data_IF_419577897584
#
_entry.id   IF_419577897584
#
_cell.length_a   1.000
_cell.length_b   1.000
_cell.length_c   1.000
_cell.angle_alpha   90.00
_cell.angle_beta   90.00
_cell.angle_gamma   90.00
#
_symmetry.space_group_name_H-M   'P 1'
#
loop_
_entity.id
_entity.type
_entity.pdbx_description
1 polymer ?
#
# COMPACT_ATOMS: atom_id res chain seq x y z
N UNK A 1 -73.93 -25.78 26.83
CA UNK A 1 -73.15 -25.78 25.68
C UNK A 1 -72.71 -24.28 24.94
N UNK A 2 -73.51 -23.74 24.86
CA UNK A 2 -73.25 -22.38 24.26
C UNK A 2 -72.22 -21.48 24.76
N UNK A 3 -72.54 -21.65 26.97
CA UNK A 3 -71.60 -20.86 27.63
C UNK A 3 -70.16 -20.89 27.02
N UNK A 4 -70.01 -22.61 26.98
CA UNK A 4 -68.52 -23.06 26.77
C UNK A 4 -67.75 -22.71 25.71
N UNK A 5 -68.80 -22.77 24.47
CA UNK A 5 -68.63 -22.52 23.18
C UNK A 5 -67.89 -20.41 23.02
N UNK A 6 -68.75 -19.75 24.01
CA UNK A 6 -68.21 -18.19 24.13
C UNK A 6 -67.07 -18.52 24.68
N UNK A 7 -66.48 -19.21 25.78
CA UNK A 7 -65.46 -19.45 26.39
C UNK A 7 -64.09 -19.59 25.27
N UNK A 8 -64.14 -20.95 24.89
CA UNK A 8 -63.62 -21.52 23.43
C UNK A 8 -63.56 -19.70 22.77
N UNK A 9 -64.17 -19.82 22.35
CA UNK A 9 -63.96 -18.06 21.29
C UNK A 9 -62.96 -17.33 22.08
N UNK A 10 -63.04 -16.44 23.23
CA UNK A 10 -62.55 -15.98 23.97
C UNK A 10 -61.04 -16.24 24.07
N UNK A 11 -61.06 -17.66 24.21
CA UNK A 11 -59.44 -18.01 24.56
C UNK A 11 -58.91 -18.03 23.17
N UNK A 12 -59.64 -18.46 21.88
CA UNK A 12 -58.86 -18.23 20.70
C UNK A 12 -58.66 -16.98 20.12
N UNK A 13 -59.70 -16.00 20.06
CA UNK A 13 -59.10 -14.19 19.66
C UNK A 13 -58.14 -13.61 20.39
N UNK A 14 -57.69 -14.45 22.17
CA UNK A 14 -56.77 -13.69 22.88
C UNK A 14 -55.51 -14.40 22.30
N UNK A 15 -55.49 -15.82 21.97
CA UNK A 15 -54.22 -16.42 21.17
C UNK A 15 -53.91 -15.78 19.79
N UNK A 16 -54.92 -15.39 19.20
CA UNK A 16 -54.67 -14.83 17.89
C UNK A 16 -54.09 -13.53 18.13
N UNK A 17 -54.79 -12.41 18.95
CA UNK A 17 -53.93 -11.18 19.31
C UNK A 17 -52.37 -11.13 20.00
N UNK A 18 -52.13 -12.33 20.43
CA UNK A 18 -50.84 -12.49 21.08
C UNK A 18 -50.21 -13.02 19.83
N UNK A 19 -50.31 -14.12 18.93
CA UNK A 19 -49.45 -14.46 17.96
C UNK A 19 -49.05 -12.99 16.64
N UNK A 20 -50.75 -12.40 16.52
CA UNK A 20 -50.30 -10.85 15.74
C UNK A 20 -49.18 -10.06 16.25
N UNK A 21 -49.18 -9.87 17.97
CA UNK A 21 -47.87 -9.08 18.17
C UNK A 21 -46.60 -9.73 18.02
N UNK A 22 -46.66 -11.17 18.42
CA UNK A 22 -45.20 -11.71 17.60
C UNK A 22 -44.62 -11.67 16.41
N UNK A 23 -46.18 -12.04 15.76
CA UNK A 23 -45.71 -11.22 14.09
C UNK A 23 -45.37 -10.24 14.06
N UNK A 24 -45.73 -8.90 14.14
CA UNK A 24 -45.66 -7.40 14.43
C UNK A 24 -44.10 -7.35 14.91
N UNK A 25 -43.87 -7.82 16.13
CA UNK A 25 -42.39 -8.04 16.18
C UNK A 25 -41.27 -8.85 15.36
N UNK A 26 -41.86 -9.84 14.71
CA UNK A 26 -40.89 -10.78 13.80
C UNK A 26 -40.67 -9.68 12.79
N UNK A 27 -41.91 -9.15 12.78
CA UNK A 27 -41.96 -8.38 10.61
C UNK A 27 -40.93 -7.35 11.29
N UNK A 28 -40.70 -6.35 12.46
CA UNK A 28 -40.04 -5.22 12.49
C UNK A 28 -38.34 -5.68 12.72
N UNK A 29 -38.27 -6.55 13.62
CA UNK A 29 -37.08 -7.62 13.38
C UNK A 29 -36.39 -7.93 12.38
N UNK A 30 -37.10 -8.85 11.41
CA UNK A 30 -36.61 -9.05 10.06
C UNK A 30 -36.22 -7.46 8.85
N UNK A 31 -37.56 -6.58 9.66
CA UNK A 31 -36.78 -5.29 8.40
C UNK A 31 -35.42 -4.71 8.58
N UNK A 32 -35.36 -4.75 10.36
CA UNK A 32 -33.85 -4.04 10.80
C UNK A 32 -32.99 -5.23 10.43
N UNK A 33 -32.74 -6.32 10.22
CA UNK A 33 -31.65 -7.38 9.82
C UNK A 33 -31.65 -7.15 8.72
N UNK A 34 -32.91 -6.43 8.08
CA UNK A 34 -32.49 -6.64 6.26
C UNK A 34 -31.78 -5.03 5.97
N UNK A 35 -31.90 -4.22 6.98
CA UNK A 35 -31.44 -2.79 6.86
C UNK A 35 -29.60 -3.10 6.62
N UNK A 36 -29.67 -3.86 8.02
CA UNK A 36 -28.22 -4.00 8.68
C UNK A 36 -27.44 -4.92 7.64
N UNK A 37 -28.23 -6.02 6.55
CA UNK A 37 -27.28 -6.95 5.79
C UNK A 37 -26.87 -5.73 4.86
N UNK A 38 -28.39 -4.91 3.92
CA UNK A 38 -28.00 -4.10 2.65
C UNK A 38 -26.63 -3.03 2.93
N UNK A 39 -26.62 -2.49 4.27
CA UNK A 39 -25.38 -1.69 4.70
C UNK A 39 -24.03 -2.52 4.98
N UNK A 40 -24.01 -3.64 5.44
CA UNK A 40 -23.36 -5.30 5.55
C UNK A 40 -22.34 -5.15 3.91
N UNK A 41 -23.48 -5.22 3.01
CA UNK A 41 -23.28 -5.54 1.64
C UNK A 41 -22.59 -4.18 0.96
N UNK A 42 -22.95 -3.39 1.50
CA UNK A 42 -22.47 -2.17 0.51
C UNK A 42 -21.49 -1.20 1.17
N UNK A 43 -21.07 -1.34 2.10
CA UNK A 43 -19.88 -1.42 3.20
C UNK A 43 -18.71 -2.61 2.18
N UNK A 44 -19.04 -3.45 2.20
CA UNK A 44 -18.23 -4.92 1.37
C UNK A 44 -17.72 -4.53 0.16
N UNK A 45 -18.72 -4.10 -0.40
CA UNK A 45 -18.98 -3.86 -1.95
C UNK A 45 -17.19 -2.23 -2.40
N UNK A 46 -17.90 -1.41 -1.25
CA UNK A 46 -16.54 -0.27 -1.01
C UNK A 46 -15.31 -0.71 -0.89
N UNK A 47 -15.26 -1.76 0.30
CA UNK A 47 -13.88 -2.11 1.06
C UNK A 47 -13.18 -2.74 -0.19
N UNK A 48 -13.71 -3.82 -1.18
CA UNK A 48 -13.21 -4.53 -2.06
C UNK A 48 -12.93 -3.15 -3.23
N UNK A 49 -13.74 -2.45 -3.12
CA UNK A 49 -13.25 -1.52 -4.57
C UNK A 49 -11.94 -1.03 -3.98
N UNK A 50 -11.85 -0.05 -2.49
CA UNK A 50 -10.86 0.35 -1.90
C UNK A 50 -9.68 -0.76 -1.89
N UNK A 51 -9.34 -2.03 -1.60
CA UNK A 51 -8.19 -2.95 -1.81
C UNK A 51 -7.69 -3.12 -2.87
N UNK A 52 -8.67 -3.00 -3.92
CA UNK A 52 -7.92 -3.52 -5.38
C UNK A 52 -7.58 -2.12 -5.83
N UNK A 53 -7.79 -1.20 -5.70
CA UNK A 53 -7.23 0.36 -5.79
C UNK A 53 -5.86 0.34 -5.12
N UNK A 54 -5.33 -0.25 -3.89
CA UNK A 54 -4.79 -0.26 -3.22
C UNK A 54 -3.66 -1.55 -3.89
N UNK A 55 -3.89 -2.10 -4.38
CA UNK A 55 -2.84 -3.12 -4.83
C UNK A 55 -2.40 -2.83 -6.20
N UNK A 56 -3.36 -2.26 -6.75
CA UNK A 56 -2.98 -1.58 -8.41
C UNK A 56 -1.70 -0.20 -8.16
N UNK A 57 -2.33 0.42 -6.72
CA UNK A 57 -0.89 1.13 -6.43
C UNK A 57 0.43 0.31 -5.59
N UNK A 58 0.34 -0.56 -4.77
CA UNK A 58 1.81 -1.38 -4.53
C UNK A 58 2.48 -2.05 -5.82
N UNK A 59 1.34 -2.26 -6.82
CA UNK A 59 2.34 -2.94 -8.15
C UNK A 59 3.06 -1.92 -8.92
N UNK A 60 2.32 -0.66 -9.13
CA UNK A 60 2.87 0.53 -9.29
C UNK A 60 3.81 1.25 -8.77
N UNK A 61 4.06 1.27 -7.31
CA UNK A 61 5.15 1.50 -6.62
C UNK A 61 5.83 0.66 -6.60
N UNK A 62 5.98 -0.59 -6.36
CA UNK A 62 6.89 -1.48 -6.80
C UNK A 62 7.97 -1.79 -7.93
N UNK A 63 7.35 -1.71 -8.68
CA UNK A 63 7.68 -1.19 -10.34
C UNK A 63 8.89 0.02 -10.44
N UNK A 64 8.30 0.73 -9.92
CA UNK A 64 8.69 2.42 -10.09
C UNK A 64 10.37 2.18 -8.96
N UNK A 65 10.14 1.53 -8.03
CA UNK A 65 11.26 1.39 -7.04
C UNK A 65 12.30 0.51 -7.84
N UNK A 66 12.20 -0.64 -8.33
CA UNK A 66 12.93 -1.42 -9.25
C UNK A 66 13.41 -0.39 -10.44
N UNK A 67 12.82 0.52 -11.35
CA UNK A 67 13.16 1.09 -12.19
C UNK A 67 13.93 1.84 -11.48
N UNK A 68 13.78 2.85 -10.63
CA UNK A 68 14.59 3.63 -9.77
C UNK A 68 16.25 3.36 -9.05
N UNK A 69 15.98 1.49 -8.70
CA UNK A 69 17.21 1.20 -8.10
C UNK A 69 18.09 0.68 -9.76
N UNK A 70 17.49 0.27 -10.58
CA UNK A 70 18.36 -0.29 -12.10
C UNK A 70 19.11 1.32 -12.32
N UNK A 71 18.09 2.27 -12.11
CA UNK A 71 18.64 3.64 -12.76
C UNK A 71 19.88 4.15 -11.62
N UNK A 72 19.88 4.22 -10.13
CA UNK A 72 20.90 3.90 -9.26
C UNK A 72 22.15 3.48 -9.71
N UNK A 73 22.05 2.15 -10.05
CA UNK A 73 23.31 1.09 -10.03
C UNK A 73 24.07 1.76 -11.73
N UNK A 74 22.88 2.14 -12.29
CA UNK A 74 23.83 2.44 -14.01
C UNK A 74 24.30 4.00 -13.84
N UNK A 75 23.67 4.80 -12.59
CA UNK A 75 24.47 5.93 -12.59
C UNK A 75 25.70 5.98 -11.70
N UNK A 76 25.51 5.00 -10.65
CA UNK A 76 27.21 4.46 -9.92
C UNK A 76 28.29 3.80 -10.71
N UNK A 77 27.56 3.06 -11.66
CA UNK A 77 28.50 2.30 -12.35
C UNK A 77 28.95 3.45 -13.38
N UNK A 78 28.37 4.40 -14.04
CA UNK A 78 28.77 5.25 -14.77
C UNK A 78 29.67 6.20 -14.39
N UNK A 79 29.61 6.40 -12.79
CA UNK A 79 30.24 7.18 -11.90
C UNK A 79 32.05 6.32 -11.91
N UNK A 80 31.55 5.52 -11.36
CA UNK A 80 33.04 4.51 -11.34
C UNK A 80 33.85 4.40 -12.96
N UNK A 81 33.38 4.36 -13.58
CA UNK A 81 33.82 4.16 -15.23
C UNK A 81 34.52 5.58 -15.56
N UNK A 82 33.72 6.93 -14.82
CA UNK A 82 34.49 7.80 -15.80
C UNK A 82 35.31 8.64 -14.71
N UNK A 83 35.10 7.75 -13.25
CA UNK A 83 35.91 8.62 -12.14
C UNK A 83 37.23 7.73 -11.94
N UNK A 84 38.42 8.10 -12.10
CA UNK A 84 40.06 7.28 -11.55
C UNK A 84 39.94 7.99 -10.24
N UNK A 85 39.80 7.30 -9.34
CA UNK A 85 40.40 6.95 -7.96
C UNK A 85 41.99 6.47 -7.57
N UNK A 86 42.62 7.14 -7.50
CA UNK A 86 44.27 7.45 -7.28
C UNK A 86 44.50 7.36 -5.97
N UNK A 87 45.08 6.11 -5.38
CA UNK A 87 45.85 6.03 -3.84
C UNK A 87 46.72 5.56 -4.03
N UNK A 88 47.38 6.55 -3.22
CA UNK A 88 49.06 6.70 -3.33
C UNK A 88 49.45 6.77 -1.67
N UNK A 89 50.52 6.76 -1.06
CA UNK A 89 51.05 7.44 -0.11
C UNK A 89 52.52 8.10 -0.47
N UNK A 90 52.68 9.49 -0.22
CA UNK A 90 54.22 9.92 -0.69
C UNK A 90 54.76 9.18 -0.39
N UNK A 91 56.11 9.06 -1.17
CA UNK A 91 57.30 8.04 -0.95
C UNK A 91 58.54 9.32 -0.69
N UNK A 92 58.52 10.05 -1.31
CA UNK A 92 59.30 11.34 -0.80
C UNK A 92 57.86 13.09 0.09
N UNK A 93 59.44 13.17 1.13
CA UNK A 93 59.07 14.62 1.89
C UNK A 93 58.46 15.92 1.04
N UNK A 94 58.83 15.65 0.03
CA UNK A 94 58.51 16.59 -0.72
C UNK A 94 57.47 16.72 -2.41
N UNK A 95 56.98 15.54 -2.22
CA UNK A 95 56.20 14.95 -3.40
C UNK A 95 54.82 15.88 -3.49
N UNK A 96 54.50 16.66 -4.13
CA UNK A 96 53.53 17.31 -4.15
C UNK A 96 52.34 16.69 -5.51
N UNK A 97 50.73 16.26 -4.86
CA UNK A 97 49.88 15.87 -5.40
C UNK A 97 49.31 15.93 -6.18
N UNK A 98 49.51 17.42 -6.55
CA UNK A 98 49.09 17.60 -7.88
C UNK A 98 50.09 17.81 -9.47
N UNK A 99 51.25 17.77 -8.90
CA UNK A 99 52.31 17.52 -9.92
C UNK A 99 52.31 15.93 -10.00
N UNK A 100 52.07 15.02 -9.11
CA UNK A 100 52.33 13.59 -9.38
C UNK A 100 50.77 13.51 -10.38
N UNK A 101 49.94 14.24 -10.36
CA UNK A 101 48.08 14.08 -10.97
C UNK A 101 48.90 14.07 -12.38
N UNK A 102 49.36 15.79 -12.76
CA UNK A 102 49.87 16.05 -13.83
C UNK A 102 50.50 15.04 -14.76
N UNK A 103 51.58 14.58 -14.20
CA UNK A 103 52.74 13.23 -14.60
C UNK A 103 51.62 12.16 -15.07
N UNK A 104 50.60 11.97 -14.18
CA UNK A 104 50.00 10.63 -14.37
C UNK A 104 49.17 11.00 -15.41
N UNK A 105 48.63 11.78 -15.20
CA UNK A 105 47.52 12.44 -16.89
C UNK A 105 48.45 12.19 -17.95
N UNK A 106 49.75 13.09 -17.91
CA UNK A 106 51.22 12.56 -18.94
C UNK A 106 51.04 11.37 -19.59
N UNK A 107 50.90 10.53 -18.72
CA UNK A 107 51.35 9.03 -19.01
C UNK A 107 50.36 8.25 -19.70
N UNK A 108 48.89 8.51 -19.17
CA UNK A 108 47.67 7.83 -19.59
C UNK A 108 47.26 9.04 -20.80
N UNK A 109 47.73 10.28 -21.42
CA UNK A 109 47.69 10.56 -22.36
C UNK A 109 46.51 11.66 -22.21
N UNK A 110 46.21 12.50 -20.92
CA UNK A 110 44.92 12.96 -20.74
C UNK A 110 45.64 14.30 -20.19
N UNK A 111 45.34 15.40 -20.59
CA UNK A 111 45.80 16.81 -19.98
C UNK A 111 45.17 17.50 -18.92
N UNK A 112 46.06 17.09 -17.14
CA UNK A 112 45.29 17.07 -16.34
C UNK A 112 45.79 18.49 -15.71
N UNK A 113 45.05 19.26 -15.86
CA UNK A 113 45.34 21.06 -15.67
C UNK A 113 45.00 21.00 -13.34
N UNK A 114 45.27 22.35 -12.95
CA UNK A 114 44.96 22.49 -12.35
C UNK A 114 43.41 23.24 -11.61
N UNK A 115 42.62 22.87 -12.94
CA UNK A 115 41.27 23.47 -12.72
C UNK A 115 40.64 21.97 -12.13
N UNK A 116 41.46 20.61 -12.70
CA UNK A 116 40.85 19.68 -13.04
C UNK A 116 41.26 18.92 -10.95
N UNK A 117 41.67 19.47 -10.46
CA UNK A 117 41.98 19.14 -9.36
C UNK A 117 41.68 19.81 -7.94
#
# INVERSE_FOLDING_TARGET
MERNMRIEERKVHWELEEMKRSMEFLSKSFEESNCLLSTAVNENKALIKQNEELHQRVNLLEKNLGECQANLVKAEQYSRNRNLEIKGVLQSPNESIPDVLKKLGDAVGEDITSADI
#
